data_IF_449891230848
#
_entry.id   IF_449891230848
#
_cell.length_a   1.000
_cell.length_b   1.000
_cell.length_c   1.000
_cell.angle_alpha   90.00
_cell.angle_beta   90.00
_cell.angle_gamma   90.00
#
_symmetry.space_group_name_H-M   'P 1'
#
loop_
_entity.id
_entity.type
_entity.pdbx_description
1 polymer ?
#
# COMPACT_ATOMS: atom_id res chain seq x y z
N UNK A 1 21.49 -5.08 -15.74
CA UNK A 1 20.57 -5.45 -17.32
C UNK A 1 18.61 -5.41 -16.55
N UNK A 2 18.10 -4.05 -17.49
CA UNK A 2 17.06 -4.60 -17.02
C UNK A 2 16.21 -5.54 -17.51
N UNK A 3 15.55 -6.31 -16.69
CA UNK A 3 14.91 -7.66 -17.59
C UNK A 3 13.46 -6.76 -17.85
N UNK A 4 13.28 -7.39 -19.35
CA UNK A 4 11.94 -7.50 -19.92
C UNK A 4 10.86 -7.88 -19.15
N UNK A 5 9.95 -7.07 -18.38
CA UNK A 5 9.17 -7.61 -18.55
C UNK A 5 7.88 -8.24 -19.10
N UNK A 6 7.51 -9.38 -19.20
CA UNK A 6 6.48 -9.86 -19.96
C UNK A 6 5.43 -9.45 -20.43
N UNK A 7 4.98 -9.68 -21.96
CA UNK A 7 3.81 -8.66 -22.57
C UNK A 7 2.77 -8.62 -21.41
N UNK A 8 2.16 -9.84 -20.87
CA UNK A 8 1.21 -10.46 -20.08
C UNK A 8 1.22 -9.55 -18.82
N UNK A 9 2.25 -9.53 -18.36
CA UNK A 9 2.58 -7.92 -17.26
C UNK A 9 2.30 -6.38 -17.53
N UNK A 10 3.13 -6.55 -18.67
CA UNK A 10 2.45 -4.91 -19.31
C UNK A 10 0.91 -4.83 -19.44
N UNK A 11 0.36 -5.95 -20.34
CA UNK A 11 -1.10 -5.84 -20.34
C UNK A 11 -2.23 -5.90 -19.26
N UNK A 12 -1.45 -6.35 -17.94
CA UNK A 12 -2.31 -6.50 -16.81
C UNK A 12 -1.93 -4.94 -15.77
N UNK A 13 -0.88 -4.38 -16.03
CA UNK A 13 -0.65 -3.14 -15.67
C UNK A 13 -1.46 -2.19 -15.96
N UNK A 14 -2.34 -2.30 -17.58
CA UNK A 14 -2.41 -0.90 -18.76
C UNK A 14 -4.26 -1.87 -18.44
N UNK A 15 -4.48 -2.79 -18.02
CA UNK A 15 -6.20 -3.39 -18.18
C UNK A 15 -7.27 -2.58 -17.23
N UNK A 16 -6.43 -1.47 -16.51
CA UNK A 16 -7.66 -0.46 -16.35
C UNK A 16 -7.16 0.74 -16.28
N UNK A 17 -7.43 1.50 -16.73
CA UNK A 17 -7.21 3.24 -17.28
C UNK A 17 -7.49 3.83 -16.02
N UNK A 18 -6.62 4.90 -15.58
CA UNK A 18 -6.58 5.50 -14.57
C UNK A 18 -7.55 6.83 -14.65
N UNK A 19 -8.61 7.43 -14.02
CA UNK A 19 -9.08 8.46 -14.42
C UNK A 19 -8.40 10.01 -14.10
N UNK A 20 -9.08 10.43 -14.56
CA UNK A 20 -7.72 12.31 -14.79
C UNK A 20 -7.11 12.80 -13.76
N UNK A 21 -7.79 12.73 -13.03
CA UNK A 21 -7.76 13.40 -11.35
C UNK A 21 -6.57 11.72 -11.16
N UNK A 22 -6.37 10.95 -11.26
CA UNK A 22 -5.57 9.90 -10.48
C UNK A 22 -4.24 10.37 -11.31
N UNK A 23 -4.35 10.12 -12.69
CA UNK A 23 -3.20 10.43 -13.60
C UNK A 23 -2.52 11.96 -13.12
N UNK A 24 -3.21 12.76 -12.68
CA UNK A 24 -2.88 14.13 -12.14
C UNK A 24 -2.52 13.69 -10.95
N UNK A 25 -2.73 13.14 -9.87
CA UNK A 25 -2.14 12.44 -8.51
C UNK A 25 -0.95 12.10 -9.14
N UNK A 26 -0.39 11.03 -10.51
CA UNK A 26 0.48 9.95 -9.84
C UNK A 26 1.63 11.15 -10.91
N UNK A 27 1.65 12.43 -11.44
CA UNK A 27 2.66 12.82 -11.80
C UNK A 27 3.29 14.03 -11.06
N UNK A 28 1.90 14.27 -10.07
CA UNK A 28 2.32 15.03 -8.43
C UNK A 28 3.21 14.51 -8.11
N UNK A 29 3.10 13.21 -7.44
CA UNK A 29 4.07 12.24 -7.16
C UNK A 29 5.22 12.33 -7.92
N UNK A 30 5.67 12.13 -8.85
CA UNK A 30 6.82 12.20 -9.48
C UNK A 30 7.59 13.04 -9.28
N UNK A 31 6.75 14.42 -9.69
CA UNK A 31 7.41 15.63 -9.52
C UNK A 31 7.88 15.82 -8.45
N UNK A 32 7.39 15.11 -7.61
CA UNK A 32 7.98 15.27 -6.10
C UNK A 32 9.12 14.43 -5.43
N UNK A 33 9.47 13.26 -6.31
CA UNK A 33 10.39 12.34 -6.13
C UNK A 33 9.69 11.17 -5.34
N UNK A 34 8.58 11.33 -5.57
CA UNK A 34 8.11 9.85 -4.96
C UNK A 34 7.43 8.78 -5.67
N UNK A 35 7.54 7.65 -5.47
CA UNK A 35 7.10 6.14 -6.19
C UNK A 35 5.82 6.52 -6.08
N UNK A 36 5.11 6.08 -7.03
CA UNK A 36 3.33 5.91 -6.90
C UNK A 36 3.47 4.58 -7.09
N UNK A 37 2.43 3.67 -6.50
CA UNK A 37 2.05 2.09 -6.49
C UNK A 37 1.77 2.23 -8.33
N UNK A 38 2.09 1.12 -9.21
CA UNK A 38 1.52 1.02 -10.53
C UNK A 38 0.15 0.47 -10.70
N UNK A 39 -0.90 1.02 -11.69
CA UNK A 39 -1.90 0.97 -12.13
C UNK A 39 -2.42 -0.57 -11.25
N UNK A 40 -1.56 -2.03 -11.81
CA UNK A 40 -2.45 -3.28 -11.26
C UNK A 40 -2.50 -3.17 -9.68
N UNK A 41 -1.00 -2.42 -9.12
CA UNK A 41 -1.23 -2.28 -7.30
C UNK A 41 -2.68 -1.57 -6.92
N UNK A 42 -2.42 -0.46 -7.64
CA UNK A 42 -3.60 0.08 -7.43
C UNK A 42 -5.17 -0.98 -7.72
N UNK A 43 -5.22 -1.07 -8.70
CA UNK A 43 -6.31 -1.49 -8.99
C UNK A 43 -6.67 -3.20 -8.16
N UNK A 44 -5.49 -3.43 -7.41
CA UNK A 44 -5.55 -4.74 -6.70
C UNK A 44 -6.13 -4.35 -5.10
N UNK A 45 -5.58 -3.10 -5.20
CA UNK A 45 -5.67 -2.54 -3.66
C UNK A 45 -7.15 -2.04 -3.40
N UNK A 46 -7.84 -1.49 -4.51
CA UNK A 46 -9.62 -0.93 -4.74
C UNK A 46 -9.81 -2.43 -5.18
N UNK A 47 -9.74 -3.43 -5.13
CA UNK A 47 -10.73 -4.35 -5.15
C UNK A 47 -10.43 -5.29 -3.80
N UNK A 48 -9.38 -5.32 -3.31
CA UNK A 48 -9.32 -5.79 -1.61
C UNK A 48 -10.50 -4.63 -0.71
N UNK A 49 -9.92 -3.91 -0.92
CA UNK A 49 -10.96 -2.92 -0.03
C UNK A 49 -12.54 -2.90 -0.40
N UNK A 50 -12.81 -3.06 -1.09
CA UNK A 50 -14.43 -3.22 -2.11
C UNK A 50 -14.54 -5.00 -1.39
N UNK A 51 -13.76 -6.07 -1.87
CA UNK A 51 -14.39 -7.29 -0.71
C UNK A 51 -14.26 -7.41 0.23
N UNK A 52 -13.33 -6.62 1.00
CA UNK A 52 -13.58 -6.68 2.49
C UNK A 52 -14.75 -5.90 3.24
N UNK A 53 -15.14 -4.73 2.28
CA UNK A 53 -16.02 -3.39 2.65
C UNK A 53 -15.54 -2.61 3.55
N UNK A 54 -14.24 -2.28 3.39
CA UNK A 54 -13.26 -1.78 4.24
C UNK A 54 -13.73 -0.24 4.66
N UNK A 55 -14.37 0.06 5.69
CA UNK A 55 -15.02 0.89 6.69
C UNK A 55 -13.70 1.91 6.88
N UNK A 56 -12.47 1.29 7.95
CA UNK A 56 -10.97 2.03 8.42
C UNK A 56 -10.09 1.30 7.72
N UNK A 57 -9.24 2.22 6.77
CA UNK A 57 -7.65 1.51 6.33
C UNK A 57 -6.78 2.68 6.97
N UNK A 58 -5.96 2.25 7.35
CA UNK A 58 -4.20 3.05 7.50
C UNK A 58 -3.52 2.84 6.14
N UNK A 59 -2.92 3.48 5.95
CA UNK A 59 -2.08 3.87 4.69
C UNK A 59 -0.59 3.59 5.21
N UNK A 60 0.66 3.47 5.04
CA UNK A 60 1.97 3.71 5.00
C UNK A 60 2.26 4.28 4.28
N UNK A 61 2.69 5.65 4.03
CA UNK A 61 3.53 6.16 2.58
C UNK A 61 2.06 6.51 2.17
N UNK A 62 2.19 8.18 2.18
CA UNK A 62 0.97 8.97 1.51
C UNK A 62 1.10 9.52 0.29
N UNK A 63 2.26 9.40 -0.39
CA UNK A 63 3.33 10.28 -1.57
C UNK A 63 2.12 11.27 -2.07
N UNK A 64 2.01 11.50 -3.47
CA UNK A 64 0.81 12.40 -4.01
C UNK A 64 -1.02 11.55 -3.74
N UNK A 65 -1.04 10.71 -3.04
CA UNK A 65 -2.58 10.18 -2.97
C UNK A 65 -2.93 9.39 -4.02
N UNK A 66 -2.37 8.46 -4.54
CA UNK A 66 -2.43 7.60 -5.74
C UNK A 66 -2.87 6.43 -5.07
N UNK A 67 -1.97 5.88 -4.40
CA UNK A 67 -3.13 4.37 -3.45
C UNK A 67 -3.94 4.88 -2.80
N UNK A 68 -3.65 6.29 -2.08
CA UNK A 68 -5.38 6.12 -1.42
C UNK A 68 -6.29 6.99 -2.12
N UNK A 69 -6.33 7.05 -3.62
CA UNK A 69 -7.79 7.47 -4.23
C UNK A 69 -7.97 6.12 -4.71
N UNK A 70 -7.13 4.95 -5.13
CA UNK A 70 -7.56 3.48 -5.40
C UNK A 70 -8.48 3.24 -4.41
N UNK A 71 -7.87 2.95 -3.07
CA UNK A 71 -8.27 2.52 -2.12
C UNK A 71 -9.61 3.40 -1.35
N UNK A 72 -10.06 4.81 -0.98
CA UNK A 72 -11.12 5.39 -1.57
C UNK A 72 -12.32 5.16 -2.28
N UNK A 73 -11.96 4.20 -3.85
CA UNK A 73 -12.73 4.05 -4.43
C UNK A 73 -13.43 2.84 -4.60
N UNK A 74 -12.51 2.21 -3.65
CA UNK A 74 -12.76 0.66 -3.17
C UNK A 74 -13.31 0.37 -2.27
N UNK A 75 -13.61 1.88 -1.20
CA UNK A 75 -14.23 1.77 0.12
C UNK A 75 -15.73 2.27 -0.13
N UNK A 76 -16.49 2.08 1.09
CA UNK A 76 -17.84 2.70 1.08
C UNK A 76 -17.88 3.98 1.59
N UNK A 77 -18.85 4.43 0.68
CA UNK A 77 -18.55 6.17 0.79
C UNK A 77 -18.64 6.70 1.88
N UNK A 78 -19.15 5.63 3.18
CA UNK A 78 -19.17 6.79 4.38
C UNK A 78 -17.18 6.01 5.28
N UNK A 79 -16.76 5.24 4.42
CA UNK A 79 -15.05 4.66 4.93
C UNK A 79 -14.42 5.98 4.92
N UNK A 80 -13.68 5.67 6.21
CA UNK A 80 -12.36 7.20 6.75
C UNK A 80 -11.03 6.16 6.19
N UNK A 81 -10.41 6.80 5.36
CA UNK A 81 -8.88 6.41 5.17
C UNK A 81 -7.95 7.50 6.28
N UNK A 82 -7.37 6.72 6.95
CA UNK A 82 -6.32 7.06 7.39
C UNK A 82 -4.67 7.17 6.99
N UNK A 83 -4.01 8.10 6.65
CA UNK A 83 -2.40 7.73 5.94
C UNK A 83 -1.37 8.70 6.32
N UNK A 84 -0.64 8.28 6.29
CA UNK A 84 0.67 8.90 7.23
C UNK A 84 1.87 8.48 6.28
N UNK A 85 2.85 9.30 6.41
CA UNK A 85 3.64 9.71 5.52
C UNK A 85 4.57 11.28 6.37
N UNK A 86 5.77 11.35 6.46
CA UNK A 86 7.13 12.13 6.79
C UNK A 86 6.78 13.35 6.41
N UNK A 87 6.72 13.59 4.86
CA UNK A 87 7.14 14.28 4.09
C UNK A 87 5.71 15.54 4.00
N UNK A 88 5.91 16.57 4.45
CA UNK A 88 5.40 17.56 4.88
C UNK A 88 4.36 18.19 3.01
N UNK A 89 5.53 17.85 1.89
CA UNK A 89 5.04 18.37 0.71
C UNK A 89 4.13 17.43 0.34
N UNK A 90 4.39 15.68 0.48
CA UNK A 90 3.42 14.82 0.15
C UNK A 90 1.74 14.96 0.33
N UNK A 91 1.97 15.66 2.24
CA UNK A 91 0.33 15.69 2.19
C UNK A 91 -0.04 16.98 1.70
N UNK A 92 0.29 17.49 0.72
CA UNK A 92 -0.18 19.02 0.27
C UNK A 92 -0.85 18.66 -0.89
N UNK A 93 0.23 17.32 -1.82
CA UNK A 93 0.11 17.11 -2.88
C UNK A 93 -1.08 15.60 -2.35
N UNK A 94 -1.27 15.52 -1.61
CA UNK A 94 -2.13 14.54 -1.37
C UNK A 94 -3.79 15.12 -1.30
N UNK A 95 -3.93 15.83 -0.42
CA UNK A 95 -4.89 17.38 -0.25
C UNK A 95 -5.58 17.09 -1.92
N UNK A 96 -4.43 18.15 -2.29
CA UNK A 96 -5.10 18.37 -4.15
C UNK A 96 -5.49 17.53 -4.88
N UNK A 97 -5.17 16.24 -4.75
CA UNK A 97 -5.28 14.86 -5.35
C UNK A 97 -6.77 14.73 -4.66
N UNK A 98 -7.09 14.70 -3.65
CA UNK A 98 -8.57 14.25 -2.77
C UNK A 98 -9.11 15.14 -3.74
N UNK A 99 -9.11 16.58 -3.08
CA UNK A 99 -9.79 17.43 -3.91
C UNK A 99 -10.36 17.70 -5.21
N UNK A 100 -9.05 17.65 -6.24
CA UNK A 100 -9.29 17.57 -7.69
C UNK A 100 -10.17 16.25 -7.92
N UNK A 101 -10.15 14.98 -7.06
CA UNK A 101 -11.30 13.79 -7.56
C UNK A 101 -12.65 13.66 -6.65
N UNK A 102 -12.82 15.09 -6.02
CA UNK A 102 -14.02 15.28 -5.50
C UNK A 102 -13.91 14.54 -4.11
N UNK A 103 -13.04 14.12 -3.57
CA UNK A 103 -13.21 12.79 -1.97
C UNK A 103 -13.69 14.50 -1.36
N UNK A 104 -14.24 13.83 -0.39
CA UNK A 104 -14.83 14.67 0.72
C UNK A 104 -14.06 14.55 2.13
N UNK A 105 -13.80 15.84 2.39
CA UNK A 105 -12.44 15.97 3.56
C UNK A 105 -12.52 14.94 4.78
N UNK A 106 -14.03 14.39 4.93
CA UNK A 106 -14.24 13.92 6.46
C UNK A 106 -13.66 12.39 6.07
N UNK A 107 -13.79 11.66 4.95
CA UNK A 107 -12.95 10.60 3.98
C UNK A 107 -11.86 10.37 4.42
N UNK A 108 -11.03 11.10 4.76
CA UNK A 108 -9.34 11.00 4.85
C UNK A 108 -8.74 11.92 5.82
N UNK A 109 -8.21 11.30 6.58
CA UNK A 109 -7.35 11.71 7.58
C UNK A 109 -6.13 11.58 7.33
N UNK A 110 -5.08 12.78 7.03
CA UNK A 110 -3.25 12.97 7.12
C UNK A 110 -3.17 12.94 7.78
N UNK A 111 -1.49 12.34 8.20
CA UNK A 111 -1.07 12.60 9.90
C UNK A 111 0.49 12.69 9.11
N UNK A 112 1.04 13.74 9.68
CA UNK A 112 2.23 14.12 9.34
C UNK A 112 3.18 13.42 10.44
N UNK A 113 4.19 12.56 9.98
CA UNK A 113 5.03 12.13 11.57
C UNK A 113 5.78 10.77 10.97
N UNK A 114 6.44 10.10 11.56
CA UNK A 114 7.27 8.92 11.06
C UNK A 114 5.74 7.95 11.42
N UNK A 115 5.96 6.98 11.09
CA UNK A 115 4.75 5.67 10.80
C UNK A 115 4.92 5.03 12.40
N UNK A 116 6.04 4.77 12.34
CA UNK A 116 6.39 3.70 13.91
C UNK A 116 5.84 5.04 15.14
N UNK A 117 6.40 6.21 14.81
CA UNK A 117 5.66 7.15 16.32
C UNK A 117 4.05 7.39 16.02
N UNK A 118 3.38 7.02 14.96
CA UNK A 118 1.92 7.43 15.08
C UNK A 118 0.96 5.80 15.05
N UNK A 119 1.91 5.26 14.61
CA UNK A 119 0.93 3.05 15.00
C UNK A 119 0.05 3.46 16.07
N UNK A 120 1.71 3.26 17.24
CA UNK A 120 1.11 2.45 18.20
C UNK A 120 0.10 2.97 19.25
N UNK A 121 -0.23 4.42 18.73
CA UNK A 121 -1.40 5.59 18.90
C UNK A 121 -2.49 4.85 18.48
N UNK A 122 -2.71 3.84 17.48
CA UNK A 122 -3.48 3.24 16.89
C UNK A 122 -4.54 2.13 17.48
N UNK A 123 -5.71 2.33 17.65
CA UNK A 123 -6.43 1.00 18.42
C UNK A 123 -6.02 -0.46 17.51
N UNK A 124 -5.76 -1.43 18.80
CA UNK A 124 -5.75 -2.83 18.09
C UNK A 124 -7.14 -3.28 17.68
N UNK A 125 -7.03 -4.07 16.51
CA UNK A 125 -8.35 -4.69 15.36
C UNK A 125 -9.21 -3.37 15.25
N UNK A 126 -8.66 -2.31 15.18
CA UNK A 126 -9.63 -1.09 14.82
C UNK A 126 -10.09 -1.05 13.07
N UNK A 127 -8.74 -1.71 12.41
CA UNK A 127 -9.47 -1.53 11.16
C UNK A 127 -9.24 -2.67 10.18
N UNK A 128 -10.06 -2.06 9.17
CA UNK A 128 -10.37 -3.50 8.22
C UNK A 128 -9.59 -3.90 6.99
N UNK A 129 -8.46 -2.92 6.86
CA UNK A 129 -7.48 -3.44 6.20
C UNK A 129 -6.23 -1.76 6.59
N UNK A 130 -4.72 -2.43 5.90
CA UNK A 130 -3.43 -1.31 6.36
C UNK A 130 -2.95 -1.93 5.27
N UNK A 131 -2.12 -0.66 4.36
CA UNK A 131 -1.30 -0.80 3.27
C UNK A 131 -0.48 -0.15 3.86
N UNK A 132 1.18 -0.57 3.45
CA UNK A 132 2.34 -0.71 3.98
C UNK A 132 3.06 -0.28 2.30
N UNK A 133 3.39 0.76 2.46
CA UNK A 133 3.76 1.56 1.30
C UNK A 133 4.75 2.70 1.51
N UNK A 134 5.90 2.30 2.53
CA UNK A 134 6.57 2.99 3.22
C UNK A 134 8.19 3.08 3.22
N UNK A 135 9.37 3.30 3.86
CA UNK A 135 10.44 2.64 3.96
C UNK A 135 10.68 1.59 3.99
N UNK A 136 11.23 0.66 2.81
CA UNK A 136 11.30 -0.59 3.24
C UNK A 136 11.96 -1.59 4.04
N UNK A 137 12.62 -0.49 4.95
CA UNK A 137 14.21 -0.93 5.50
C UNK A 137 13.10 -1.02 7.11
N UNK A 138 12.33 -0.48 6.98
CA UNK A 138 11.50 -0.51 8.67
C UNK A 138 10.02 -1.77 8.11
N UNK A 139 9.80 -2.28 7.03
CA UNK A 139 8.69 -3.19 6.67
C UNK A 139 8.61 -4.02 7.83
N UNK A 140 9.66 -4.46 8.59
CA UNK A 140 9.50 -6.15 9.71
C UNK A 140 8.58 -5.02 10.65
N UNK A 141 8.94 -4.04 11.36
CA UNK A 141 8.25 -2.86 12.63
C UNK A 141 6.99 -2.65 12.09
N UNK A 142 6.70 -2.18 10.78
CA UNK A 142 5.27 -1.31 9.86
C UNK A 142 4.40 -2.59 10.52
N UNK A 143 4.65 -4.27 9.65
CA UNK A 143 4.13 -5.48 9.69
C UNK A 143 3.60 -6.05 10.94
N UNK A 144 4.57 -6.05 12.32
CA UNK A 144 3.87 -5.89 13.36
C UNK A 144 3.17 -4.64 13.91
N UNK A 145 3.22 -3.58 13.98
CA UNK A 145 2.00 -2.98 14.00
C UNK A 145 1.18 -2.94 13.53
N UNK A 146 1.14 -3.09 12.06
CA UNK A 146 -0.16 -3.53 11.25
C UNK A 146 -1.22 -4.84 11.47
N UNK A 147 0.10 -5.68 12.16
CA UNK A 147 -0.80 -7.09 12.36
C UNK A 147 -1.87 -7.01 13.62
N UNK A 148 -1.44 -5.98 14.65
CA UNK A 148 -1.89 -5.49 16.09
C UNK A 148 -3.02 -4.73 15.63
N UNK A 149 -3.09 -3.79 14.80
CA UNK A 149 -4.24 -2.39 14.35
C UNK A 149 -5.04 -3.31 13.48
N UNK A 150 -5.26 -4.10 12.55
CA UNK A 150 -5.62 -4.91 11.94
C UNK A 150 -6.50 -5.76 12.38
N UNK A 151 -8.11 -5.87 12.36
CA UNK A 151 -8.91 -6.59 12.80
C UNK A 151 -8.77 -8.11 12.29
N UNK A 152 -9.51 -9.27 13.63
CA UNK A 152 -9.66 -10.54 12.67
C UNK A 152 -10.46 -10.78 10.76
N UNK A 153 -9.89 -11.15 10.10
CA UNK A 153 -10.92 -10.88 8.78
C UNK A 153 -10.33 -10.24 7.89
N UNK A 154 -9.26 -9.03 8.73
CA UNK A 154 -8.94 -7.69 8.11
C UNK A 154 -7.90 -8.00 6.88
N UNK A 155 -7.40 -7.15 6.40
CA UNK A 155 -6.27 -7.48 4.96
C UNK A 155 -5.23 -6.48 5.32
N UNK A 156 -4.17 -6.86 5.01
CA UNK A 156 -2.20 -6.35 5.78
C UNK A 156 -2.38 -6.45 3.36
N UNK A 157 -1.56 -5.13 3.33
CA UNK A 157 -1.17 -5.90 2.25
C UNK A 157 0.15 -4.95 1.88
N UNK A 158 1.23 -5.51 1.97
CA UNK A 158 2.36 -5.16 1.62
C UNK A 158 3.03 -4.58 0.30
N UNK A 159 3.29 -3.35 -0.53
CA UNK A 159 3.74 -3.01 -1.47
C UNK A 159 5.41 -3.49 -2.44
N UNK A 160 5.95 -3.20 -2.97
CA UNK A 160 7.48 -3.63 -3.57
C UNK A 160 7.99 -5.21 -2.97
N UNK A 161 7.18 -5.65 -2.21
CA UNK A 161 7.74 -7.11 -2.35
C UNK A 161 8.70 -7.57 -2.96
N UNK A 162 8.64 -7.85 -4.61
CA UNK A 162 9.69 -8.26 -5.40
C UNK A 162 10.75 -7.57 -5.26
N UNK A 163 10.98 -6.17 -5.07
CA UNK A 163 12.10 -5.68 -5.32
C UNK A 163 12.99 -5.30 -6.27
N UNK A 164 11.86 -5.08 -7.56
CA UNK A 164 12.65 -4.67 -8.95
C UNK A 164 13.01 -6.39 -9.48
N UNK A 165 12.52 -7.21 -9.13
CA UNK A 165 12.61 -8.82 -8.99
C UNK A 165 13.61 -9.24 -8.32
N UNK A 166 14.55 -8.46 -7.47
CA UNK A 166 16.02 -8.49 -6.51
C UNK A 166 15.74 -9.37 -5.82
N UNK A 167 14.09 -9.77 -5.10
CA UNK A 167 13.78 -10.79 -4.21
C UNK A 167 13.71 -12.13 -4.98
N UNK A 168 13.25 -12.51 -5.90
CA UNK A 168 12.80 -13.28 -7.00
C UNK A 168 14.79 -13.77 -7.06
N UNK A 169 15.84 -13.32 -7.39
CA UNK A 169 16.79 -13.72 -7.66
C UNK A 169 18.07 -13.74 -6.91
N UNK A 170 18.29 -15.31 -6.89
CA UNK A 170 18.79 -15.73 -5.84
C UNK A 170 20.70 -15.21 -5.63
N UNK A 171 20.84 -14.62 -6.59
CA UNK A 171 22.42 -13.55 -6.28
C UNK A 171 22.13 -12.60 -5.68
N UNK A 172 21.11 -12.03 -5.67
CA UNK A 172 20.77 -10.18 -5.01
C UNK A 172 21.02 -11.06 -3.12
N UNK A 173 21.88 -10.46 -2.58
CA UNK A 173 21.90 -10.54 -1.33
C UNK A 173 22.17 -9.32 -0.27
N UNK A 174 21.94 -8.01 -0.82
CA UNK A 174 21.71 -6.52 -0.05
C UNK A 174 20.72 -6.79 1.11
N UNK A 175 20.99 -5.87 1.96
CA UNK A 175 20.43 -5.88 3.12
C UNK A 175 18.64 -5.40 3.07
N UNK A 176 18.41 -4.81 1.73
CA UNK A 176 16.83 -4.81 1.97
C UNK A 176 16.04 -5.67 1.16
N UNK A 177 16.72 -6.21 -0.09
CA UNK A 177 16.29 -7.76 -0.71
C UNK A 177 16.45 -9.13 0.25
N UNK A 178 17.37 -8.97 1.03
CA UNK A 178 17.61 -10.40 2.34
C UNK A 178 16.44 -10.00 3.44
N UNK A 179 15.85 -8.74 3.76
CA UNK A 179 15.37 -8.39 4.80
C UNK A 179 13.71 -8.85 3.94
N UNK A 180 13.45 -8.63 3.16
CA UNK A 180 12.02 -8.36 2.06
C UNK A 180 12.05 -9.80 2.29
N UNK A 181 12.86 -10.90 1.66
CA UNK A 181 12.59 -12.47 1.42
C UNK A 181 12.43 -13.11 2.67
N UNK A 182 13.10 -12.37 3.33
CA UNK A 182 12.81 -13.05 5.22
C UNK A 182 11.51 -12.72 5.20
N UNK A 183 11.25 -11.59 5.61
CA UNK A 183 10.11 -11.18 5.70
C UNK A 183 8.69 -11.88 5.15
N UNK A 184 8.93 -12.41 3.73
CA UNK A 184 7.70 -12.53 3.10
C UNK A 184 7.65 -14.40 3.63
N UNK A 185 8.84 -14.99 3.82
CA UNK A 185 8.60 -16.21 4.55
C UNK A 185 8.36 -15.83 5.87
N UNK A 186 8.23 -15.35 6.93
CA UNK A 186 7.74 -15.16 8.12
C UNK A 186 6.19 -15.17 7.59
N UNK A 187 5.79 -14.04 7.40
CA UNK A 187 4.50 -13.98 7.11
C UNK A 187 3.58 -15.28 6.02
N UNK A 188 4.26 -15.87 5.27
CA UNK A 188 3.71 -16.95 4.92
C UNK A 188 3.57 -18.43 5.57
N UNK A 189 4.37 -18.23 6.36
CA UNK A 189 4.40 -19.68 7.64
C UNK A 189 3.98 -19.16 8.97
N UNK A 190 3.55 -17.83 8.88
CA UNK A 190 2.97 -17.68 10.33
C UNK A 190 1.31 -18.04 10.30
N UNK A 191 0.96 -19.01 10.85
CA UNK A 191 -0.19 -20.06 11.24
C UNK A 191 -1.63 -19.02 11.49
N UNK A 192 -1.40 -18.05 12.18
CA UNK A 192 -2.52 -16.88 11.90
C UNK A 192 -3.11 -16.14 10.83
N UNK A 193 -1.85 -16.32 9.74
CA UNK A 193 -1.88 -15.66 8.96
C UNK A 193 -2.99 -16.23 7.37
N UNK A 194 -3.42 -15.77 6.29
CA UNK A 194 -3.62 -16.47 5.22
C UNK A 194 -2.55 -15.60 3.86
N UNK A 195 -1.84 -15.69 3.37
CA UNK A 195 -0.95 -14.86 2.77
C UNK A 195 -1.53 -15.22 1.45
N UNK A 196 -0.78 -14.62 0.36
CA UNK A 196 -0.04 -14.81 -0.87
C UNK A 196 0.21 -13.57 -1.91
N UNK A 197 1.34 -14.09 -2.65
CA UNK A 197 2.23 -12.94 -3.02
C UNK A 197 1.32 -12.76 -5.20
N UNK A 198 0.96 -11.35 -4.96
CA UNK A 198 0.88 -11.75 -5.95
C UNK A 198 1.37 -10.63 -7.37
N UNK A 199 1.69 -10.87 -8.33
CA UNK A 199 2.49 -10.15 -9.59
C UNK A 199 1.75 -9.26 -10.07
N UNK A 200 1.41 -8.08 -9.17
CA UNK A 200 1.11 -7.28 -9.79
C UNK A 200 2.44 -6.26 -9.14
N UNK A 201 2.08 -4.97 -9.79
CA UNK A 201 3.57 -3.86 -9.75
C UNK A 201 5.01 -4.46 -9.22
N UNK A 202 5.07 -3.98 -8.70
CA UNK A 202 6.65 -4.45 -8.01
C UNK A 202 6.40 -5.93 -6.61
N UNK A 203 5.34 -6.55 -6.77
CA UNK A 203 4.87 -7.56 -5.81
C UNK A 203 3.95 -7.56 -4.81
N UNK A 204 2.94 -7.51 -5.06
CA UNK A 204 1.71 -7.10 -3.49
C UNK A 204 1.75 -8.49 -2.51
N UNK A 205 2.40 -8.50 -1.56
CA UNK A 205 1.86 -9.20 -0.51
C UNK A 205 0.77 -8.73 -0.20
N UNK A 206 -0.39 -9.72 -0.23
CA UNK A 206 -1.43 -9.87 0.82
C UNK A 206 -1.55 -10.83 1.44
N UNK A 207 -2.26 -10.17 3.45
CA UNK A 207 -2.18 -11.50 4.11
C UNK A 207 -3.68 -11.21 4.72
N UNK A 208 -4.75 -12.06 5.07
CA UNK A 208 -5.71 -11.69 5.76
C UNK A 208 -5.34 -12.23 7.13
N UNK A 209 -5.69 -11.80 8.28
CA UNK A 209 -5.56 -12.11 9.89
C UNK A 209 -6.90 -13.44 9.90
N UNK A 210 -6.46 -14.15 10.72
CA UNK A 210 -7.20 -15.41 10.89
C UNK A 210 -7.80 -15.55 12.22
N UNK A 211 -6.62 -14.95 13.09
CA UNK A 211 -7.12 -15.05 14.74
C UNK A 211 -6.34 -14.31 15.27
#
# INVERSE_FOLDING_TARGET
MSVQKPASWIYTEEFLAEPPALEAARRRGEELGATPVLPGTGAALRLLAASVQAHTVVEIGTGAGVSALWLLDGMPEDGVLTTIDIEAQHHRAARQSFSTAGIAPQRTRIITGQALDVLPRLADGAYDMVVVDGDAREYPAYVEQALRVVRVGGVVALDDMLWHDRVADPAARDETTTMLRTLGKQLRDDERLQTSLLPVGDGLLVAVRKS
#
